data_IF_041459708386
#
_entry.id   IF_041459708386
#
_cell.length_a   1.000
_cell.length_b   1.000
_cell.length_c   1.000
_cell.angle_alpha   90.00
_cell.angle_beta   90.00
_cell.angle_gamma   90.00
#
_symmetry.space_group_name_H-M   'P 1'
#
loop_
_entity.id
_entity.type
_entity.pdbx_description
1 polymer ?
#
# COMPACT_ATOMS: atom_id res chain seq x y z
N UNK A 1 -5.93 36.85 -3.73
CA UNK A 1 -6.68 36.22 -3.10
C UNK A 1 -7.89 35.17 -3.53
N UNK A 2 -7.40 33.89 -3.48
CA UNK A 2 -8.01 32.48 -4.13
C UNK A 2 -8.47 31.95 -3.15
N UNK A 3 -9.95 32.02 -2.73
CA UNK A 3 -10.18 31.03 -1.88
C UNK A 3 -10.32 29.92 -1.99
N UNK A 4 -9.63 28.46 -1.54
CA UNK A 4 -10.07 27.26 -1.96
C UNK A 4 -11.18 26.77 -1.00
N UNK A 5 -11.90 26.59 -1.41
CA UNK A 5 -13.24 26.17 -1.16
C UNK A 5 -12.84 25.01 -0.26
N UNK A 6 -13.71 24.60 0.97
CA UNK A 6 -13.24 23.12 1.51
C UNK A 6 -13.28 21.84 0.79
N UNK A 7 -14.41 21.99 -0.41
CA UNK A 7 -14.22 20.77 -1.22
C UNK A 7 -13.67 20.59 -2.24
N UNK A 8 -12.43 21.34 -2.30
CA UNK A 8 -11.41 20.98 -3.42
C UNK A 8 -10.03 20.05 -2.27
N UNK A 9 -9.98 20.76 -1.10
CA UNK A 9 -9.63 19.74 -0.71
C UNK A 9 -9.84 18.56 -0.32
N UNK A 10 -10.95 18.26 0.13
CA UNK A 10 -11.59 17.00 -0.10
C UNK A 10 -11.36 15.80 -0.90
N UNK A 11 -11.64 16.33 -2.60
CA UNK A 11 -11.14 16.00 -3.35
C UNK A 11 -9.93 15.50 -3.45
N UNK A 12 -8.86 16.29 -3.24
CA UNK A 12 -7.29 15.72 -2.92
C UNK A 12 -7.04 14.72 -2.28
N UNK A 13 -7.62 14.78 -0.69
CA UNK A 13 -7.35 13.64 0.28
C UNK A 13 -7.89 12.28 -0.72
N UNK A 14 -8.98 12.38 -1.65
CA UNK A 14 -9.03 10.79 -2.14
C UNK A 14 -8.30 10.14 -2.74
N UNK A 15 -7.21 11.32 -3.09
CA UNK A 15 -5.76 10.58 -3.65
C UNK A 15 -5.04 10.27 -2.94
N UNK A 16 -4.94 10.33 -1.42
CA UNK A 16 -4.07 10.37 -0.76
C UNK A 16 -3.84 9.36 0.10
N UNK A 17 -2.63 8.27 -0.20
CA UNK A 17 -2.53 7.23 0.24
C UNK A 17 -2.18 7.07 1.92
N UNK A 18 -2.47 7.11 2.79
CA UNK A 18 -2.04 7.08 4.08
C UNK A 18 -1.60 5.67 4.36
N UNK A 19 -0.21 5.30 5.25
CA UNK A 19 0.06 4.46 6.12
C UNK A 19 0.28 4.21 7.44
N UNK A 20 -0.43 3.77 8.01
CA UNK A 20 -0.01 3.71 9.76
C UNK A 20 1.36 3.98 10.01
N UNK A 21 1.34 4.09 10.92
CA UNK A 21 2.68 4.77 11.60
C UNK A 21 3.30 3.25 12.76
N UNK A 22 2.45 2.00 12.70
CA UNK A 22 2.57 0.60 13.06
C UNK A 22 2.66 -0.06 12.02
N UNK A 23 4.15 -1.34 11.66
CA UNK A 23 3.66 -2.00 10.90
C UNK A 23 2.78 -2.56 9.88
N UNK A 24 1.68 -2.32 9.28
CA UNK A 24 0.86 -2.34 8.45
C UNK A 24 1.06 -4.37 7.93
N UNK A 25 2.02 -5.15 8.20
CA UNK A 25 1.68 -6.21 8.40
C UNK A 25 1.44 -6.75 10.00
N UNK A 26 0.05 -7.01 9.77
CA UNK A 26 -0.61 -7.93 10.57
C UNK A 26 -0.25 -9.22 10.78
N UNK A 27 -0.18 -9.93 11.80
CA UNK A 27 0.45 -11.24 12.08
C UNK A 27 -1.41 -12.38 11.37
N UNK A 28 -0.82 -13.44 11.25
CA UNK A 28 -1.69 -14.50 10.79
C UNK A 28 -2.22 -14.06 9.56
N UNK A 29 -1.83 -12.90 8.85
CA UNK A 29 -2.63 -12.22 7.15
C UNK A 29 -1.53 -12.78 6.30
N UNK A 30 -2.21 -13.39 4.93
CA UNK A 30 -1.15 -13.43 3.81
C UNK A 30 -1.10 -12.16 3.43
N UNK A 31 -0.20 -11.83 2.35
CA UNK A 31 -0.06 -10.76 1.77
C UNK A 31 -1.23 -10.55 0.89
N UNK A 32 -2.07 -11.51 -0.17
CA UNK A 32 -3.06 -10.87 -0.74
C UNK A 32 -4.05 -10.50 0.39
N UNK A 33 -4.40 -11.35 1.97
CA UNK A 33 -5.20 -10.68 2.66
C UNK A 33 -5.49 -9.19 2.95
N UNK A 34 -3.86 -9.09 3.35
CA UNK A 34 -3.98 -7.86 3.47
C UNK A 34 -4.01 -6.24 2.69
N UNK A 35 -3.88 -6.74 1.23
CA UNK A 35 -4.36 -6.14 0.01
C UNK A 35 -6.01 -6.24 -0.04
N UNK A 36 -6.51 -6.98 0.25
CA UNK A 36 -8.57 -7.39 0.25
C UNK A 36 -8.57 -6.69 1.51
N UNK A 37 -7.74 -6.58 2.44
CA UNK A 37 -8.11 -5.61 3.86
C UNK A 37 -8.18 -3.98 3.68
N UNK A 38 -7.05 -4.01 3.57
CA UNK A 38 -7.07 -2.29 3.06
C UNK A 38 -7.59 -1.77 1.48
N UNK A 39 -7.59 -2.83 0.96
CA UNK A 39 -8.73 -2.17 -0.57
C UNK A 39 -10.03 -2.06 0.32
N UNK A 40 -10.56 -2.90 0.67
CA UNK A 40 -11.70 -2.21 1.41
C UNK A 40 -12.20 -1.30 2.51
N UNK A 41 -11.11 -1.31 3.03
CA UNK A 41 -10.72 -0.12 4.09
C UNK A 41 -11.13 1.16 3.11
N UNK A 42 -10.08 1.04 2.04
CA UNK A 42 -10.32 2.45 0.79
C UNK A 42 -11.69 2.66 -0.17
N UNK A 43 -12.23 1.55 0.05
CA UNK A 43 -13.85 1.91 -0.45
C UNK A 43 -13.25 0.86 -1.97
N UNK A 44 -12.28 0.14 -2.06
CA UNK A 44 -12.21 -0.21 -3.59
C UNK A 44 -13.28 -1.08 -3.68
N UNK A 45 -14.56 -1.08 -4.90
CA UNK A 45 -15.82 -1.71 -5.12
C UNK A 45 -15.26 -3.21 -5.26
N UNK A 46 -16.21 -4.06 -4.42
CA UNK A 46 -15.74 -5.08 -4.35
C UNK A 46 -15.81 -6.06 -5.43
N UNK A 47 -16.63 -6.02 -6.71
CA UNK A 47 -16.17 -6.05 -7.85
C UNK A 47 -14.91 -5.76 -8.36
N UNK A 48 -14.50 -4.80 -8.01
CA UNK A 48 -12.95 -4.33 -8.56
C UNK A 48 -11.83 -4.89 -7.55
N UNK A 49 -12.08 -5.47 -6.50
CA UNK A 49 -11.10 -5.33 -4.99
C UNK A 49 -10.12 -6.58 -5.74
N UNK A 50 -10.79 -8.29 -6.73
CA UNK A 50 -9.86 -8.87 -6.41
C UNK A 50 -9.15 -8.51 -7.92
N UNK A 51 -9.31 -7.67 -8.83
CA UNK A 51 -8.34 -7.36 -9.51
C UNK A 51 -7.51 -6.73 -9.10
N UNK A 52 -7.90 -5.44 -8.29
CA UNK A 52 -6.87 -4.58 -7.67
C UNK A 52 -5.84 -4.86 -7.24
N UNK A 53 -6.11 -6.05 -6.21
CA UNK A 53 -4.86 -7.10 -5.32
C UNK A 53 -4.13 -7.76 -6.49
N UNK A 54 -4.91 -8.20 -7.66
CA UNK A 54 -3.96 -9.45 -7.80
C UNK A 54 -3.13 -8.23 -8.88
N UNK A 55 -3.80 -6.94 -9.41
CA UNK A 55 -3.12 -6.42 -10.39
C UNK A 55 -1.68 -5.43 -9.40
N UNK A 56 -1.88 -4.89 -8.30
CA UNK A 56 -0.80 -4.48 -7.27
C UNK A 56 0.24 -5.61 -6.93
N UNK A 57 -0.36 -6.76 -6.14
CA UNK A 57 0.62 -7.87 -6.59
C UNK A 57 1.85 -7.88 -7.39
N UNK A 58 1.33 -8.14 -8.70
CA UNK A 58 1.57 -8.44 -10.00
C UNK A 58 2.72 -6.95 -10.13
N UNK A 59 2.24 -5.97 -10.03
CA UNK A 59 3.31 -4.63 -10.50
C UNK A 59 4.63 -4.39 -9.14
N UNK A 60 4.14 -5.06 -8.17
CA UNK A 60 5.70 -5.26 -7.40
C UNK A 60 6.24 -6.38 -7.38
N UNK A 61 5.98 -7.09 -7.97
CA UNK A 61 6.27 -8.60 -8.70
C UNK A 61 6.49 -9.67 -7.36
N UNK A 62 4.88 -9.76 -6.82
CA UNK A 62 4.91 -10.82 -5.93
C UNK A 62 4.80 -12.33 -6.95
N UNK A 63 5.74 -13.33 -6.68
CA UNK A 63 4.93 -14.28 -7.41
C UNK A 63 4.38 -15.27 -7.31
N UNK A 64 3.54 -16.21 -7.55
CA UNK A 64 2.10 -16.48 -7.44
C UNK A 64 2.12 -17.17 -6.25
N UNK A 65 3.23 -18.29 -5.98
CA UNK A 65 3.41 -19.10 -4.61
C UNK A 65 3.81 -18.42 -3.30
N UNK A 66 3.93 -16.85 -3.53
CA UNK A 66 3.99 -15.90 -2.64
C UNK A 66 2.59 -15.03 -2.30
N UNK A 67 2.21 -14.69 -2.84
CA UNK A 67 0.91 -13.88 -2.64
C UNK A 67 0.07 -14.65 -1.57
N UNK A 68 -0.17 -15.87 -1.51
CA UNK A 68 -0.88 -16.76 0.30
C UNK A 68 -0.12 -17.12 0.91
N UNK A 69 1.28 -16.86 1.32
CA UNK A 69 2.22 -16.61 2.04
C UNK A 69 1.52 -15.95 3.52
N UNK A 70 1.70 -16.31 4.21
CA UNK A 70 2.04 -15.58 5.46
C UNK A 70 2.77 -14.40 5.51
N UNK A 71 2.80 -13.15 5.56
CA UNK A 71 3.19 -11.80 5.33
C UNK A 71 4.19 -11.93 6.89
N UNK A 72 4.04 -12.47 7.71
CA UNK A 72 5.35 -12.71 8.78
C UNK A 72 6.52 -13.60 8.17
N UNK A 73 6.14 -14.64 7.23
CA UNK A 73 7.30 -15.27 6.39
C UNK A 73 7.67 -14.45 5.18
N UNK A 74 7.78 -13.28 5.23
CA UNK A 74 7.83 -12.43 3.74
C UNK A 74 9.36 -12.00 4.66
N UNK A 75 10.42 -11.90 3.51
CA UNK A 75 12.17 -11.00 3.37
C UNK A 75 11.50 -9.70 3.69
N UNK A 76 12.20 -9.14 4.35
CA UNK A 76 12.53 -7.91 4.55
C UNK A 76 11.85 -6.88 3.56
N UNK A 77 12.68 -7.45 2.24
CA UNK A 77 12.39 -7.03 1.00
C UNK A 77 10.41 -7.04 0.34
N UNK A 78 10.49 -8.17 0.76
CA UNK A 78 9.11 -8.72 0.61
C UNK A 78 8.24 -7.82 1.49
N UNK A 79 8.18 -7.68 2.41
CA UNK A 79 7.71 -6.58 3.67
C UNK A 79 7.34 -5.45 3.03
N UNK A 80 8.27 -4.83 2.93
CA UNK A 80 8.64 -3.60 1.72
C UNK A 80 7.36 -3.28 0.92
N UNK A 81 8.11 -4.35 -0.06
CA UNK A 81 6.48 -4.54 -1.03
C UNK A 81 5.45 -4.80 -0.65
N UNK A 82 5.13 -5.05 0.02
CA UNK A 82 3.69 -5.10 0.36
C UNK A 82 3.44 -3.98 1.41
N UNK A 83 3.91 -3.48 1.95
CA UNK A 83 3.81 -1.70 2.29
C UNK A 83 3.77 -1.13 1.48
N UNK A 84 4.12 -1.12 0.80
CA UNK A 84 4.11 -0.25 -0.78
C UNK A 84 2.71 -0.81 -1.25
N UNK A 85 2.50 -1.81 -1.30
CA UNK A 85 0.96 -2.36 -2.31
C UNK A 85 0.20 -1.59 -1.52
N UNK A 86 -0.28 -1.87 0.23
CA UNK A 86 -1.11 -1.96 1.08
C UNK A 86 -1.25 0.16 0.75
N UNK A 87 -0.07 0.54 0.38
CA UNK A 87 -0.38 1.96 0.24
C UNK A 87 -0.88 2.67 -1.11
N UNK A 88 -1.06 1.99 -2.25
CA UNK A 88 -0.75 2.31 -3.23
C UNK A 88 -2.05 1.70 -3.92
N UNK A 89 -2.96 0.60 -2.94
CA UNK A 89 -4.21 -0.29 -3.25
C UNK A 89 -5.29 0.80 -3.32
N UNK A 90 -6.06 0.80 -4.28
CA UNK A 90 -7.48 1.78 -4.76
C UNK A 90 -6.97 3.16 -5.54
N UNK A 91 -5.97 3.02 -5.88
CA UNK A 91 -5.67 4.01 -6.85
C UNK A 91 -5.36 5.32 -6.31
N UNK A 92 -4.48 5.63 -4.99
CA UNK A 92 -3.88 7.08 -4.68
C UNK A 92 -2.54 6.74 -5.39
N UNK A 93 -2.44 7.89 -6.03
CA UNK A 93 -1.45 8.52 -6.75
C UNK A 93 -0.52 9.07 -5.99
N UNK A 94 -0.35 9.66 -4.54
CA UNK A 94 0.21 10.11 -4.02
C UNK A 94 0.22 9.31 -2.62
N UNK A 95 1.57 9.03 -2.37
CA UNK A 95 1.89 8.40 -1.21
C UNK A 95 3.01 9.15 -0.07
N UNK A 96 1.97 9.92 0.82
CA UNK A 96 2.69 10.54 1.62
C UNK A 96 3.61 9.35 2.93
N UNK A 97 4.77 9.42 2.44
CA UNK A 97 5.62 9.02 3.13
C UNK A 97 6.53 9.44 3.77
N UNK A 98 6.33 9.69 4.70
CA UNK A 98 6.88 10.06 6.16
C UNK A 98 7.86 9.46 6.34
N UNK A 99 8.29 8.36 6.50
CA UNK A 99 9.06 7.34 6.85
C UNK A 99 9.94 6.41 6.70
N UNK A 100 9.17 6.05 4.75
CA UNK A 100 10.16 5.28 3.59
C UNK A 100 11.57 5.82 3.40
N UNK A 101 11.42 7.74 3.62
CA UNK A 101 12.62 8.21 3.21
C UNK A 101 14.26 8.09 4.40
N UNK A 102 13.20 6.88 5.37
CA UNK A 102 14.62 6.26 6.57
C UNK A 102 14.73 5.16 5.99
N UNK A 103 14.24 4.63 5.76
CA UNK A 103 14.38 3.08 5.04
C UNK A 103 15.44 2.79 3.67
N UNK A 104 14.79 3.61 2.81
CA UNK A 104 15.41 4.09 1.38
C UNK A 104 16.49 4.71 1.32
N UNK A 105 16.76 5.77 2.32
CA UNK A 105 18.05 6.27 2.20
C UNK A 105 19.33 5.37 2.64
N UNK A 106 18.72 4.26 3.82
CA UNK A 106 20.01 3.54 3.97
C UNK A 106 20.32 2.69 3.08
N UNK A 107 19.05 2.47 2.15
CA UNK A 107 19.43 1.23 0.92
C UNK A 107 20.12 2.31 -0.49
N UNK A 108 20.45 3.67 -0.38
CA UNK A 108 20.72 4.16 -1.30
C UNK A 108 21.71 4.56 -0.95
N UNK A 109 22.91 4.48 0.30
CA UNK A 109 23.87 5.34 0.10
C UNK A 109 24.69 3.74 0.16
N UNK A 110 24.35 2.63 -0.31
CA UNK A 110 25.44 1.53 -0.98
C UNK A 110 25.46 1.50 -2.13
N UNK A 111 25.97 2.51 -2.93
CA UNK A 111 26.91 2.46 -4.42
C UNK A 111 28.29 3.04 -3.96
#
# INVERSE_FOLDING_TARGET
GHSVSGGDAFKAYQHLGYCPQVDPIMPGLSGRAHLEFYGKMKGVPQDMLQHEVTRSMQRLGFEEADRNKLAEKYSGGMKRKLSLAIALIGGSDVLFLDELSAAVDASAKRL
#
